data_IF_547779553489
#
_entry.id   IF_547779553489
#
_cell.length_a   1.000
_cell.length_b   1.000
_cell.length_c   1.000
_cell.angle_alpha   90.00
_cell.angle_beta   90.00
_cell.angle_gamma   90.00
#
_symmetry.space_group_name_H-M   'P 1'
#
loop_
_entity.id
_entity.type
_entity.pdbx_description
1 polymer ?
#
# COMPACT_ATOMS: atom_id res chain seq x y z
N UNK A 1 4.89 11.74 -0.11
CA UNK A 1 5.23 13.05 -1.34
C UNK A 1 5.65 11.97 -2.86
N UNK A 2 4.75 10.58 -2.80
CA UNK A 2 5.18 10.15 -4.29
C UNK A 2 3.92 9.75 -5.30
N UNK A 3 2.89 10.41 -4.93
CA UNK A 3 1.53 9.85 -6.09
C UNK A 3 1.73 11.01 -6.99
N UNK A 4 1.77 10.15 -8.72
CA UNK A 4 1.99 10.68 -9.51
C UNK A 4 0.71 10.72 -10.60
N UNK A 5 -0.44 10.31 -9.29
CA UNK A 5 -2.20 10.76 -10.36
C UNK A 5 -2.01 11.81 -10.29
N UNK A 6 -2.67 12.73 -11.47
CA UNK A 6 -3.15 13.74 -12.15
C UNK A 6 -3.77 15.10 -11.19
N UNK A 7 -4.80 14.60 -10.58
CA UNK A 7 -5.34 14.91 -9.16
C UNK A 7 -4.12 15.44 -8.20
N UNK A 8 -3.53 14.43 -7.86
CA UNK A 8 -2.79 14.88 -7.14
C UNK A 8 -1.65 15.96 -7.32
N UNK A 9 -1.39 15.75 -8.58
CA UNK A 9 0.20 16.54 -8.97
C UNK A 9 -0.81 18.29 -9.02
N UNK A 10 -1.79 17.91 -10.13
CA UNK A 10 -2.58 19.38 -9.98
C UNK A 10 -2.68 20.07 -9.28
N UNK A 11 -2.72 19.34 -8.22
CA UNK A 11 -3.13 20.36 -6.14
C UNK A 11 -1.69 20.30 -5.77
N UNK A 12 -0.46 20.10 -6.37
CA UNK A 12 0.50 20.70 -5.74
C UNK A 12 0.85 19.51 -4.78
N UNK A 13 0.35 18.47 -4.61
CA UNK A 13 0.72 17.42 -3.50
C UNK A 13 1.02 15.89 -4.49
N UNK A 14 1.80 15.10 -3.47
CA UNK A 14 2.48 13.82 -3.75
C UNK A 14 3.50 13.78 -4.45
N UNK A 15 3.81 13.97 -6.04
CA UNK A 15 5.14 13.64 -6.72
C UNK A 15 5.00 15.23 -6.86
N UNK A 16 4.33 16.26 -7.08
CA UNK A 16 4.76 17.58 -7.27
C UNK A 16 5.70 18.15 -6.14
N UNK A 17 5.15 17.70 -5.03
CA UNK A 17 6.50 18.42 -4.06
C UNK A 17 7.68 17.91 -4.32
N UNK A 18 8.17 16.95 -4.91
CA UNK A 18 9.61 16.61 -5.15
C UNK A 18 10.31 18.03 -5.73
N UNK A 19 9.86 18.57 -6.55
CA UNK A 19 10.61 19.80 -7.46
C UNK A 19 10.63 21.09 -6.46
N UNK A 20 9.72 21.01 -4.76
CA UNK A 20 9.83 22.08 -3.86
C UNK A 20 10.68 21.61 -2.40
N UNK A 21 11.87 21.43 -2.59
CA UNK A 21 12.59 20.79 -1.38
C UNK A 21 12.25 21.72 -0.13
N UNK A 22 12.64 22.78 -0.01
CA UNK A 22 12.26 24.21 0.86
C UNK A 22 10.72 23.99 1.53
N UNK A 23 9.81 23.54 0.72
CA UNK A 23 8.22 23.57 1.03
C UNK A 23 8.15 21.91 1.84
N UNK A 24 8.96 21.38 1.17
CA UNK A 24 9.13 19.77 2.05
C UNK A 24 9.63 19.69 3.13
N UNK A 25 10.81 20.66 3.41
CA UNK A 25 11.12 20.76 5.23
C UNK A 25 10.25 21.81 5.94
N UNK A 26 9.72 22.83 5.29
CA UNK A 26 8.90 23.67 6.30
C UNK A 26 7.57 22.79 6.60
N UNK A 27 6.93 21.96 5.96
CA UNK A 27 5.84 20.62 5.94
C UNK A 27 6.27 19.73 6.79
N UNK A 28 7.62 19.39 6.95
CA UNK A 28 7.81 17.96 7.90
C UNK A 28 8.46 18.21 9.14
N UNK A 29 9.11 19.85 9.25
CA UNK A 29 9.33 20.38 10.54
C UNK A 29 8.32 20.65 11.00
N UNK A 30 7.10 21.34 10.51
CA UNK A 30 5.77 22.17 11.44
C UNK A 30 5.16 20.85 11.52
N UNK A 31 4.89 19.23 11.16
CA UNK A 31 4.87 18.58 11.67
C UNK A 31 5.84 17.71 13.02
N UNK A 32 6.40 17.77 12.87
CA UNK A 32 7.43 17.66 13.58
C UNK A 32 7.54 18.13 14.81
N UNK A 33 8.00 19.34 15.22
CA UNK A 33 7.44 20.03 16.01
C UNK A 33 5.86 20.09 16.70
N UNK A 34 4.62 19.77 16.10
CA UNK A 34 3.19 20.36 16.87
C UNK A 34 2.58 18.78 16.80
N UNK A 35 3.64 17.46 16.25
CA UNK A 35 2.93 16.04 17.26
C UNK A 35 3.88 15.66 17.24
N UNK A 36 3.17 14.59 18.62
CA UNK A 36 4.29 13.32 19.36
C UNK A 36 3.94 12.47 18.47
N UNK A 37 3.55 11.75 17.44
CA UNK A 37 3.61 10.87 17.31
C UNK A 37 4.72 10.74 16.17
N UNK A 38 5.67 9.82 15.66
CA UNK A 38 6.27 9.42 14.93
C UNK A 38 6.10 9.99 13.81
N UNK A 39 6.69 11.14 12.96
CA UNK A 39 6.41 11.66 11.70
C UNK A 39 7.57 10.61 10.52
N UNK A 40 6.84 9.60 9.79
CA UNK A 40 7.28 9.68 8.29
C UNK A 40 6.79 10.12 7.29
N UNK A 41 8.02 9.83 5.90
CA UNK A 41 7.04 10.38 4.39
C UNK A 41 8.00 9.06 3.68
N UNK A 42 7.50 9.22 2.32
CA UNK A 42 7.06 8.70 1.07
C UNK A 42 7.55 9.41 -0.11
N UNK A 43 8.52 9.19 -0.60
CA UNK A 43 8.89 9.65 -1.95
C UNK A 43 8.90 8.77 -3.08
N UNK A 44 9.29 9.25 -4.17
CA UNK A 44 10.08 8.21 -5.34
C UNK A 44 11.13 9.01 -5.85
N UNK A 45 12.11 8.00 -6.44
CA UNK A 45 13.30 8.21 -6.96
C UNK A 45 13.23 9.67 -7.95
N UNK A 46 14.21 10.42 -7.60
CA UNK A 46 14.12 11.46 -8.63
C UNK A 46 14.74 11.23 -10.23
N UNK A 47 14.77 12.11 -10.91
CA UNK A 47 15.38 11.82 -12.27
C UNK A 47 17.08 11.14 -12.23
N UNK A 48 18.08 11.93 -11.40
CA UNK A 48 19.13 11.18 -10.71
C UNK A 48 19.30 10.58 -9.51
N UNK A 49 20.43 9.86 -9.37
CA UNK A 49 20.59 9.44 -8.09
C UNK A 49 20.79 10.35 -7.18
N UNK A 50 22.40 11.24 -7.84
CA UNK A 50 22.68 12.14 -7.18
C UNK A 50 21.25 13.29 -6.35
N UNK A 51 20.33 13.78 -7.36
CA UNK A 51 19.15 14.46 -6.58
C UNK A 51 18.24 13.82 -5.30
N UNK A 52 18.26 12.60 -5.42
CA UNK A 52 17.66 12.03 -4.87
C UNK A 52 18.21 11.86 -3.67
N UNK A 53 19.49 11.66 -3.36
CA UNK A 53 20.25 11.40 -2.28
C UNK A 53 20.17 12.98 -1.28
N UNK A 54 20.76 14.12 -2.04
CA UNK A 54 19.89 15.37 -1.77
C UNK A 54 19.07 15.07 -1.45
N UNK A 55 17.55 14.96 -2.01
CA UNK A 55 16.74 15.27 -1.19
C UNK A 55 16.56 14.40 -0.10
N UNK A 56 17.15 12.94 0.04
CA UNK A 56 17.14 12.63 1.37
C UNK A 56 17.65 12.57 2.39
N UNK A 57 18.56 13.40 2.56
CA UNK A 57 19.25 14.18 3.67
C UNK A 57 18.87 15.93 3.74
N UNK A 58 18.52 16.23 2.85
CA UNK A 58 17.10 17.15 3.41
C UNK A 58 16.21 16.69 4.50
N UNK A 59 15.27 15.86 4.08
CA UNK A 59 14.35 15.04 4.78
C UNK A 59 15.25 14.67 6.04
N UNK A 60 15.99 14.11 5.86
CA UNK A 60 16.25 13.58 7.48
C UNK A 60 16.70 14.84 8.36
N UNK A 61 17.34 15.55 7.80
CA UNK A 61 17.61 17.02 8.77
C UNK A 61 16.30 17.85 9.07
N UNK A 62 15.04 17.69 8.81
CA UNK A 62 13.69 17.76 9.47
C UNK A 62 12.90 16.76 10.27
N UNK A 63 14.10 15.47 10.98
CA UNK A 63 13.80 15.05 12.30
C UNK A 63 12.64 14.03 11.90
N UNK A 64 12.47 13.34 10.42
CA UNK A 64 12.00 12.40 10.46
C UNK A 64 12.07 11.13 10.66
N UNK A 65 11.00 10.22 11.96
CA UNK A 65 11.30 9.29 12.03
C UNK A 65 11.93 7.96 10.86
N UNK A 66 11.38 7.74 9.58
CA UNK A 66 11.98 7.05 8.81
C UNK A 66 11.48 8.02 7.56
N UNK A 67 11.88 7.49 6.42
CA UNK A 67 11.99 7.79 5.02
C UNK A 67 11.55 7.05 4.51
N UNK A 68 10.49 5.91 3.65
CA UNK A 68 10.00 5.08 2.60
C UNK A 68 10.55 5.60 1.20
N UNK A 69 10.87 4.93 0.23
CA UNK A 69 11.97 5.09 -0.83
C UNK A 69 11.07 4.37 -2.04
N UNK A 70 9.78 4.07 -2.63
CA UNK A 70 9.79 3.89 -3.95
C UNK A 70 10.64 3.59 -4.69
N UNK A 71 11.31 2.64 -5.23
CA UNK A 71 12.46 2.18 -6.26
C UNK A 71 12.37 2.58 -7.50
N UNK A 72 11.30 3.84 -7.87
CA UNK A 72 10.86 4.12 -9.13
C UNK A 72 10.69 5.70 -9.62
N UNK A 73 11.07 6.08 -10.58
CA UNK A 73 11.10 7.27 -10.70
C UNK A 73 9.28 7.82 -10.81
N UNK A 74 9.16 9.42 -11.14
CA UNK A 74 8.01 9.94 -11.50
C UNK A 74 7.10 9.43 -12.62
N UNK A 75 8.16 9.10 -13.82
CA UNK A 75 7.57 9.00 -15.04
C UNK A 75 7.84 7.74 -15.41
N UNK A 76 8.17 6.46 -14.30
CA UNK A 76 8.21 5.06 -14.84
C UNK A 76 7.29 4.17 -14.12
N UNK A 77 6.39 3.47 -14.89
CA UNK A 77 5.22 2.92 -14.56
C UNK A 77 5.39 1.60 -13.93
N UNK A 78 4.33 1.20 -13.95
CA UNK A 78 4.48 -0.07 -12.95
C UNK A 78 4.88 -1.06 -13.37
N UNK A 79 5.06 -1.61 -14.91
CA UNK A 79 6.26 -2.76 -15.99
C UNK A 79 7.44 -2.40 -16.03
N UNK A 80 7.82 -0.72 -15.62
CA UNK A 80 9.15 -0.54 -15.30
C UNK A 80 9.83 -1.14 -13.97
N UNK A 81 10.90 -1.72 -14.11
CA UNK A 81 11.52 -2.42 -12.72
C UNK A 81 11.76 -1.83 -11.83
N UNK A 82 11.91 -1.86 -10.38
CA UNK A 82 12.41 -0.74 -9.67
C UNK A 82 13.91 -0.94 -9.56
N UNK A 83 14.32 0.39 -9.21
CA UNK A 83 15.56 0.44 -9.18
C UNK A 83 16.64 0.41 -7.65
N UNK A 84 16.55 -0.75 -7.78
CA UNK A 84 17.33 -0.95 -6.15
C UNK A 84 18.44 -0.63 -5.39
N UNK A 85 19.54 -0.45 -6.54
CA UNK A 85 20.86 0.51 -6.95
C UNK A 85 20.53 1.61 -6.08
N UNK A 86 19.80 2.31 -6.53
CA UNK A 86 19.63 3.62 -6.32
C UNK A 86 18.73 3.76 -4.74
N UNK A 87 18.24 3.19 -4.50
CA UNK A 87 18.00 3.02 -3.11
C UNK A 87 19.11 2.92 -2.18
N UNK A 88 20.00 1.56 -2.37
CA UNK A 88 21.04 1.58 -1.73
C UNK A 88 21.64 3.27 -1.39
N UNK A 89 22.12 3.63 -2.59
CA UNK A 89 22.66 4.91 -2.22
C UNK A 89 22.43 5.68 -1.37
N UNK A 90 21.05 5.54 -1.42
CA UNK A 90 20.12 6.40 -0.44
C UNK A 90 20.32 5.92 1.47
N UNK A 91 20.28 4.90 1.08
CA UNK A 91 20.62 4.05 2.11
C UNK A 91 21.71 4.42 2.85
N UNK A 92 23.19 4.31 2.05
CA UNK A 92 24.39 4.39 2.32
C UNK A 92 24.36 6.00 2.95
N UNK A 93 23.34 6.84 2.44
CA UNK A 93 23.43 8.65 2.39
C UNK A 93 23.27 8.94 3.73
N UNK A 94 21.96 8.68 4.68
CA UNK A 94 21.12 8.93 5.75
C UNK A 94 21.46 8.16 6.75
N UNK A 95 21.27 8.25 8.02
CA UNK A 95 21.33 7.62 9.52
C UNK A 95 19.98 7.11 9.36
N UNK A 96 18.96 7.72 9.16
CA UNK A 96 17.34 7.16 9.83
C UNK A 96 17.30 6.25 8.82
N UNK A 97 16.00 5.48 9.45
CA UNK A 97 15.65 4.17 9.08
C UNK A 97 15.51 3.99 7.08
N UNK A 98 15.47 3.30 6.48
CA UNK A 98 15.20 4.15 4.91
C UNK A 98 14.12 2.28 4.95
N UNK A 99 13.03 2.69 4.18
CA UNK A 99 11.66 1.53 4.14
C UNK A 99 12.05 1.55 2.39
N UNK A 100 12.57 0.26 1.61
CA UNK A 100 12.22 -0.16 0.34
C UNK A 100 10.91 -0.22 -0.07
N UNK A 101 10.58 0.06 -0.96
CA UNK A 101 8.86 -0.04 -1.68
C UNK A 101 9.53 -0.22 -3.10
N UNK A 102 8.42 -1.10 -4.09
CA UNK A 102 8.71 -1.74 -5.16
C UNK A 102 8.60 -3.15 -5.62
N UNK A 103 8.23 -3.37 -6.62
CA UNK A 103 7.81 -5.38 -6.34
C UNK A 103 8.62 -6.14 -5.18
N UNK A 104 7.60 -5.77 -4.60
CA UNK A 104 7.44 -7.23 -3.57
C UNK A 104 5.84 -7.91 -3.91
N UNK A 105 6.49 -9.37 -3.95
CA UNK A 105 5.19 -10.27 -4.68
C UNK A 105 5.30 -11.57 -3.81
N UNK A 106 6.32 -12.09 -3.36
CA UNK A 106 7.01 -13.09 -2.76
C UNK A 106 7.66 -12.94 -1.16
N UNK A 107 7.24 -13.89 -0.58
CA UNK A 107 7.54 -13.90 0.51
C UNK A 107 9.08 -13.48 1.35
N UNK A 108 9.76 -14.21 -0.24
CA UNK A 108 11.65 -14.29 -0.20
C UNK A 108 11.87 -12.82 -0.39
N UNK A 109 10.76 -12.12 -1.80
CA UNK A 109 11.42 -10.57 -1.85
C UNK A 109 11.88 -9.59 -0.13
N UNK A 110 11.51 -9.87 0.77
CA UNK A 110 11.87 -9.23 1.39
C UNK A 110 13.26 -9.00 2.06
N UNK A 111 13.34 -10.70 2.07
CA UNK A 111 14.70 -11.12 2.42
C UNK A 111 16.30 -9.94 1.73
N UNK A 112 15.92 -10.83 -0.06
CA UNK A 112 15.89 -10.40 -0.96
C UNK A 112 16.19 -8.65 -1.31
N UNK A 113 15.06 -7.89 -1.11
CA UNK A 113 15.59 -6.47 -1.17
C UNK A 113 16.23 -6.06 0.18
N UNK A 114 16.08 -6.38 1.27
CA UNK A 114 16.66 -6.17 2.08
C UNK A 114 18.46 -5.65 2.05
N UNK A 115 18.53 -7.26 1.53
CA UNK A 115 20.05 -7.67 0.72
C UNK A 115 20.25 -6.96 0.34
N UNK A 116 20.10 -6.59 -1.04
CA UNK A 116 20.66 -5.49 -2.21
C UNK A 116 20.66 -4.26 -1.83
N UNK A 117 19.37 -3.93 -1.07
CA UNK A 117 19.62 -2.57 -0.94
C UNK A 117 20.67 -2.01 0.47
N UNK A 118 20.05 -2.10 1.26
CA UNK A 118 20.54 -2.40 3.20
C UNK A 118 19.35 -1.57 3.94
N UNK A 119 18.56 -1.62 3.19
CA UNK A 119 17.42 -0.77 3.98
C UNK A 119 16.73 -1.65 4.96
N UNK A 120 16.06 -0.90 5.74
CA UNK A 120 15.97 -1.57 6.96
C UNK A 120 14.65 -2.38 7.10
N UNK A 121 13.72 -2.02 6.34
CA UNK A 121 12.44 -2.56 6.21
C UNK A 121 11.96 -2.42 4.95
N UNK A 122 10.86 -3.05 4.38
CA UNK A 122 10.52 -3.94 3.22
C UNK A 122 8.96 -2.95 3.28
N UNK A 123 8.34 -2.55 2.46
CA UNK A 123 6.90 -2.07 2.02
C UNK A 123 6.52 -2.81 0.74
N UNK A 124 5.43 -3.34 1.28
CA UNK A 124 4.55 -3.96 0.09
C UNK A 124 3.31 -3.06 -0.07
N UNK A 125 2.91 -2.99 -1.78
CA UNK A 125 1.48 -2.49 -2.23
C UNK A 125 0.57 -4.08 -2.54
N UNK A 126 1.22 -3.88 -4.29
CA UNK A 126 0.86 -4.66 -5.75
C UNK A 126 0.23 -6.21 -4.38
N UNK A 127 1.37 -6.70 -4.48
CA UNK A 127 1.73 -8.26 -3.86
C UNK A 127 0.57 -8.10 -2.71
N UNK A 128 0.20 -7.75 -1.57
CA UNK A 128 -0.39 -7.84 -0.73
C UNK A 128 -2.09 -6.92 -1.05
N UNK A 129 -2.14 -6.54 -2.25
CA UNK A 129 -3.77 -6.22 -2.50
C UNK A 129 -3.74 -7.47 -3.42
N UNK A 130 -3.68 -8.42 -3.93
CA UNK A 130 -3.61 -9.05 -4.47
C UNK A 130 -3.30 -11.10 -3.46
N UNK A 131 -3.05 -10.99 -2.55
CA UNK A 131 -2.56 -11.54 -1.62
C UNK A 131 -2.40 -11.58 0.09
N UNK A 132 -3.18 -11.04 0.67
CA UNK A 132 -2.63 -10.71 2.08
C UNK A 132 -1.40 -11.50 2.63
N UNK A 133 -1.92 -12.68 2.66
CA UNK A 133 -0.70 -14.13 3.03
C UNK A 133 0.65 -13.76 2.76
N UNK A 134 0.93 -13.00 1.66
CA UNK A 134 2.12 -12.65 1.19
C UNK A 134 3.64 -12.15 2.35
N UNK A 135 2.80 -11.51 3.87
CA UNK A 135 3.71 -11.62 5.07
C UNK A 135 3.80 -12.83 5.64
N UNK A 136 3.00 -14.00 5.45
CA UNK A 136 3.21 -15.27 5.75
C UNK A 136 4.60 -16.23 5.70
N UNK A 137 5.43 -16.77 5.82
CA UNK A 137 6.32 -17.99 4.94
C UNK A 137 5.27 -19.05 4.29
N UNK A 138 4.45 -19.35 4.96
CA UNK A 138 3.74 -20.45 4.60
C UNK A 138 2.19 -19.05 4.02
N UNK A 139 1.91 -18.90 2.25
CA UNK A 139 1.13 -18.44 1.44
C UNK A 139 0.24 -19.03 1.31
N UNK A 140 -1.15 -18.50 1.83
CA UNK A 140 -2.34 -19.16 1.81
C UNK A 140 -2.67 -19.24 0.07
N UNK A 141 -3.52 -20.39 -0.14
CA UNK A 141 -4.06 -20.03 -1.74
C UNK A 141 -4.95 -18.64 -1.74
N UNK A 142 -5.18 -17.60 -2.91
CA UNK A 142 -6.09 -16.70 -2.42
C UNK A 142 -7.69 -16.76 -2.77
N UNK A 143 -8.10 -17.49 -3.04
CA UNK A 143 -9.49 -17.80 -2.77
C UNK A 143 -9.36 -17.93 -1.24
N UNK A 144 -9.07 -18.82 -0.40
CA UNK A 144 -9.16 -18.67 1.26
C UNK A 144 -9.34 -17.27 1.69
N UNK A 145 -7.91 -16.55 1.05
CA UNK A 145 -7.70 -15.26 1.65
C UNK A 145 -8.47 -14.40 1.11
N UNK A 146 -9.92 -14.24 -0.09
CA UNK A 146 -10.63 -13.44 -0.57
C UNK A 146 -11.67 -13.55 -0.04
N UNK A 147 -11.81 -14.69 0.39
CA UNK A 147 -13.32 -15.46 1.54
C UNK A 147 -12.85 -14.67 3.11
N UNK A 148 -12.22 -15.16 3.39
CA UNK A 148 -11.40 -14.49 4.79
C UNK A 148 -11.67 -12.59 4.89
N UNK A 149 -11.51 -12.27 3.60
CA UNK A 149 -11.76 -10.55 3.39
C UNK A 149 -13.10 -9.97 3.18
N UNK A 150 -13.58 -11.11 2.63
CA UNK A 150 -15.12 -10.98 2.41
C UNK A 150 -15.88 -11.54 4.13
N UNK A 151 -15.54 -11.97 4.77
CA UNK A 151 -15.98 -11.82 6.45
C UNK A 151 -15.63 -11.01 7.08
N UNK A 152 -14.33 -10.42 7.05
CA UNK A 152 -14.14 -9.03 7.46
C UNK A 152 -14.56 -7.97 6.82
N UNK A 153 -15.06 -8.00 5.71
CA UNK A 153 -15.78 -6.71 5.61
C UNK A 153 -17.17 -6.86 5.65
N UNK A 154 -17.76 -8.22 5.57
CA UNK A 154 -18.80 -8.71 6.51
C UNK A 154 -18.92 -7.87 8.12
N UNK A 155 -17.87 -8.38 8.70
CA UNK A 155 -17.81 -8.22 10.07
C UNK A 155 -17.35 -6.65 10.96
N UNK A 156 -17.37 -5.90 9.55
CA UNK A 156 -16.45 -4.42 9.90
C UNK A 156 -17.55 -3.17 9.04
N UNK A 157 -18.97 -4.27 8.24
CA UNK A 157 -19.49 -3.16 7.69
C UNK A 157 -18.95 -2.14 6.45
N UNK A 158 -18.28 -3.20 5.84
CA UNK A 158 -17.22 -2.01 5.14
C UNK A 158 -18.17 -1.73 3.95
N UNK A 159 -17.65 -0.86 3.54
CA UNK A 159 -18.11 -0.06 1.87
C UNK A 159 -18.15 -0.85 0.85
N UNK A 160 -19.71 -1.33 0.50
CA UNK A 160 -19.68 -2.10 -1.07
C UNK A 160 -18.82 -1.54 -2.27
N UNK A 161 -18.49 -0.57 -2.76
CA UNK A 161 -17.74 0.08 -3.67
C UNK A 161 -16.28 -0.36 -3.43
N UNK A 162 -16.06 -0.58 -2.11
CA UNK A 162 -14.43 -0.88 -1.51
C UNK A 162 -14.06 -2.17 -1.72
N UNK A 163 -15.17 -2.60 -1.00
CA UNK A 163 -14.95 -4.56 -0.85
C UNK A 163 -15.50 -4.68 -2.40
N UNK A 164 -16.14 -4.28 -3.23
CA UNK A 164 -15.70 -5.13 -4.95
C UNK A 164 -14.50 -4.52 -5.22
N UNK A 165 -13.75 -3.35 -5.24
CA UNK A 165 -12.98 -2.65 -5.82
C UNK A 165 -11.47 -4.10 -5.75
N UNK A 166 -11.49 -4.10 -4.00
CA UNK A 166 -10.83 -4.95 -3.67
C UNK A 166 -10.64 -6.30 -3.98
N UNK A 167 -12.04 -7.41 -4.18
CA UNK A 167 -11.81 -8.68 -4.89
C UNK A 167 -11.41 -8.48 -6.18
N UNK A 168 -12.35 -7.12 -6.97
CA UNK A 168 -11.79 -6.93 -8.04
C UNK A 168 -9.88 -6.95 -8.82
N UNK A 169 -9.32 -6.18 -7.89
CA UNK A 169 -7.77 -6.44 -8.05
C UNK A 169 -7.13 -7.86 -7.65
N UNK A 170 -7.86 -9.04 -6.82
CA UNK A 170 -7.58 -10.30 -6.36
C UNK A 170 -7.96 -11.27 -7.63
N UNK A 171 -9.37 -11.06 -8.12
CA UNK A 171 -9.79 -11.77 -9.35
C UNK A 171 -9.11 -11.47 -10.51
N UNK A 172 -8.79 -9.89 -10.76
CA UNK A 172 -7.84 -9.64 -11.83
C UNK A 172 -6.64 -10.24 -11.86
N UNK A 173 -6.04 -10.19 -11.19
CA UNK A 173 -4.53 -10.94 -11.12
C UNK A 173 -4.15 -12.34 -10.92
N UNK A 174 -5.54 -13.11 -10.57
CA UNK A 174 -5.09 -14.74 -10.46
C UNK A 174 -6.11 -15.18 -11.43
N UNK A 175 -7.40 -14.61 -12.30
CA UNK A 175 -8.14 -15.20 -13.11
C UNK A 175 -8.81 -14.29 -14.29
N UNK A 176 -9.82 -13.71 -14.24
CA UNK A 176 -10.57 -12.45 -14.74
C UNK A 176 -11.61 -12.45 -14.64
N UNK A 177 -12.69 -10.83 -14.67
CA UNK A 177 -14.12 -10.56 -14.37
C UNK A 177 -14.73 -11.39 -15.17
N UNK A 178 -14.77 -12.03 -16.11
CA UNK A 178 -16.04 -12.57 -16.99
C UNK A 178 -16.06 -14.02 -16.69
N UNK A 179 -15.48 -14.39 -15.76
CA UNK A 179 -15.87 -15.44 -15.61
C UNK A 179 -16.58 -15.74 -14.49
N UNK A 180 -17.67 -16.77 -13.69
CA UNK A 180 -19.05 -16.48 -12.86
C UNK A 180 -18.76 -15.56 -11.66
N UNK A 181 -17.32 -16.16 -10.92
CA UNK A 181 -17.31 -15.53 -9.63
C UNK A 181 -17.13 -13.95 -10.13
N UNK A 182 -15.96 -13.59 -10.98
CA UNK A 182 -15.95 -12.05 -11.62
C UNK A 182 -17.35 -11.03 -11.77
N UNK A 183 -18.24 -12.17 -12.28
CA UNK A 183 -19.19 -11.24 -12.81
C UNK A 183 -20.44 -11.18 -11.48
N UNK A 184 -20.02 -12.64 -10.96
CA UNK A 184 -20.87 -12.43 -9.38
C UNK A 184 -20.38 -10.94 -8.35
N UNK A 185 -19.34 -10.78 -8.22
CA UNK A 185 -18.81 -9.99 -7.83
C UNK A 185 -19.38 -8.46 -8.21
N UNK A 186 -19.53 -8.48 -9.46
CA UNK A 186 -19.52 -7.12 -10.67
C UNK A 186 -21.08 -6.93 -10.31
N UNK A 187 -22.07 -7.71 -9.86
CA UNK A 187 -23.46 -7.87 -10.01
C UNK A 187 -23.63 -7.69 -8.34
N UNK A 188 -23.29 -8.10 -7.60
CA UNK A 188 -23.54 -7.77 -6.12
C UNK A 188 -23.71 -6.52 -5.77
N UNK A 189 -24.74 -5.97 -4.80
CA UNK A 189 -25.27 -4.64 -4.43
C UNK A 189 -25.08 -4.59 -3.08
N UNK A 190 -24.92 -6.20 -2.49
CA UNK A 190 -25.07 -5.65 -0.86
C UNK A 190 -24.17 -6.81 -0.97
N UNK A 191 -23.12 -6.87 0.52
CA UNK A 191 -22.52 -7.54 1.54
C UNK A 191 -23.24 -9.02 1.95
N UNK A 192 -24.75 -8.93 1.88
CA UNK A 192 -25.24 -10.13 1.65
C UNK A 192 -25.23 -11.39 0.17
N UNK A 193 -24.93 -10.15 -0.43
CA UNK A 193 -24.79 -10.97 -2.03
C UNK A 193 -23.35 -11.28 -2.25
N UNK A 194 -22.90 -11.18 -1.74
CA UNK A 194 -21.21 -11.48 -1.84
C UNK A 194 -21.17 -12.42 -0.59
N UNK A 195 -21.86 -12.58 0.29
CA UNK A 195 -21.93 -13.94 1.03
C UNK A 195 -22.11 -14.96 0.71
N UNK A 196 -23.79 -14.89 -0.12
CA UNK A 196 -24.38 -16.29 -0.96
C UNK A 196 -22.98 -16.40 -1.98
N UNK A 197 -22.56 -15.34 -2.49
CA UNK A 197 -21.84 -15.97 -3.68
C UNK A 197 -20.39 -17.09 -3.17
N UNK A 198 -19.63 -16.69 -1.90
CA UNK A 198 -18.72 -17.20 -1.20
C UNK A 198 -19.02 -18.32 0.02
N UNK A 199 -20.36 -18.58 -0.17
CA UNK A 199 -20.91 -19.48 0.88
C UNK A 199 -20.85 -18.77 2.93
N UNK A 200 -21.20 -17.59 2.65
CA UNK A 200 -21.15 -17.18 3.88
C UNK A 200 -22.32 -16.53 5.07
N UNK A 201 -23.38 -16.76 4.42
CA UNK A 201 -24.63 -16.49 4.35
C UNK A 201 -25.17 -16.46 6.08
N UNK A 202 -24.87 -17.55 6.44
CA UNK A 202 -24.47 -18.42 8.17
C UNK A 202 -23.95 -17.05 9.04
N UNK A 203 -22.53 -17.51 8.83
CA UNK A 203 -21.66 -16.10 8.94
C UNK A 203 -22.48 -14.51 8.70
N UNK A 204 -22.63 -14.08 7.80
CA UNK A 204 -23.48 -12.58 7.93
C UNK A 204 -24.44 -12.56 8.32
N UNK A 205 -25.00 -13.78 8.43
CA UNK A 205 -26.58 -13.37 9.58
C UNK A 205 -26.61 -13.50 10.96
N UNK A 206 -25.06 -14.18 10.89
CA UNK A 206 -24.78 -14.18 12.59
C UNK A 206 -24.05 -12.58 13.00
N UNK A 207 -23.68 -12.30 11.87
CA UNK A 207 -22.81 -10.67 12.33
C UNK A 207 -24.01 -9.44 12.39
N UNK A 208 -24.76 -9.69 11.52
CA UNK A 208 -25.34 -8.79 11.63
C UNK A 208 -26.79 -9.09 12.70
N UNK A 209 -27.23 -9.82 13.42
CA UNK A 209 -27.67 -10.04 14.36
C UNK A 209 -27.23 -9.81 15.46
N UNK A 210 -25.89 -10.08 15.69
CA UNK A 210 -25.12 -9.63 17.04
C UNK A 210 -25.37 -8.15 16.93
N UNK A 211 -24.46 -7.49 15.62
CA UNK A 211 -24.62 -5.54 15.37
C UNK A 211 -25.67 -5.10 15.61
N UNK A 212 -26.98 -5.49 15.80
CA UNK A 212 -28.31 -5.14 15.83
C UNK A 212 -28.72 -5.08 17.56
N UNK A 213 -28.39 -5.87 18.06
CA UNK A 213 -28.17 -6.18 19.71
C UNK A 213 -27.35 -4.78 20.31
N UNK A 214 -26.49 -4.49 19.84
CA UNK A 214 -25.55 -3.59 20.17
C UNK A 214 -26.06 -2.29 20.49
N UNK A 215 -27.11 -2.10 19.38
CA UNK A 215 -27.79 -0.84 19.51
C UNK A 215 -28.69 -0.49 19.93
N UNK A 216 -29.65 -1.59 20.95
CA UNK A 216 -30.71 -1.68 21.44
C UNK A 216 -30.28 -1.45 22.79
N UNK A 217 -29.47 -1.16 23.42
CA UNK A 217 -28.89 -1.09 25.09
C UNK A 217 -28.10 -0.21 24.66
#
# INVERSE_FOLDING_TARGET
MGCPKAFSVSGGMGAALLSKPDLIHDILTTLKRNLNTPVTCKIRLLKSSRDTVELARRIEKTGVSALAVHGRKVADRPRDPAKWDEIADVVSSVSIPIIANGDVFEYDDFQRIKTVTGASSVMVARGAIWNASIFSPHVKPWEDVKREYVRKSILWDNDMKNTKYTLKEMIMHYTCLELPEGKGVTKSESLADLAGHYGEEKYYDFVTKNRQMKYIE
#
